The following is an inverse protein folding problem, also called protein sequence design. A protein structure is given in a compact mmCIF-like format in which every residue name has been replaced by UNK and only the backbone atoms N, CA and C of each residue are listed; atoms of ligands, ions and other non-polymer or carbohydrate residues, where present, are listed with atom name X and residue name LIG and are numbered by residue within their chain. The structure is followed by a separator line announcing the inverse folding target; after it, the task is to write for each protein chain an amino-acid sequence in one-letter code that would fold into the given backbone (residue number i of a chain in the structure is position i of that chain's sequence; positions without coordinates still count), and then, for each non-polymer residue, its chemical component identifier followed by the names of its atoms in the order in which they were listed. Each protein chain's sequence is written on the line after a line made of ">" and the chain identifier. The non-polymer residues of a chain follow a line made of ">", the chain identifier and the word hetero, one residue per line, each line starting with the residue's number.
data_IF_438177646478
#
_entry.id   IF_438177646478
#
_cell.length_a   1.000
_cell.length_b   1.000
_cell.length_c   1.000
_cell.angle_alpha   90.00
_cell.angle_beta   90.00
_cell.angle_gamma   90.00
#
_symmetry.space_group_name_H-M   'P 1'
#
loop_
_entity.id
_entity.type
_entity.pdbx_description
1 polymer ?
#
# COMPACT_ATOMS: atom_id res chain seq x y z
N UNK A 1 -36.84 20.05 22.54
CA UNK A 1 -36.51 18.87 21.57
C UNK A 1 -35.19 18.78 20.70
N UNK A 2 -33.97 18.83 21.29
CA UNK A 2 -32.79 18.91 20.03
C UNK A 2 -32.86 17.47 19.41
N UNK A 3 -33.77 17.37 18.04
CA UNK A 3 -33.28 16.45 17.38
C UNK A 3 -31.61 16.19 17.17
N UNK A 4 -31.32 14.52 17.28
CA UNK A 4 -30.13 14.01 17.07
C UNK A 4 -30.46 14.13 15.58
N UNK A 5 -29.19 14.82 15.10
CA UNK A 5 -28.97 14.83 13.85
C UNK A 5 -27.69 13.39 13.44
N UNK A 6 -28.29 12.51 13.73
CA UNK A 6 -27.79 11.22 13.59
C UNK A 6 -26.53 10.92 13.21
N UNK A 7 -25.57 10.67 13.80
CA UNK A 7 -23.52 10.74 13.50
C UNK A 7 -23.31 9.13 12.35
N UNK A 8 -24.33 8.98 12.09
CA UNK A 8 -24.29 7.23 11.35
C UNK A 8 -23.40 7.72 9.82
N UNK A 9 -24.46 8.38 9.11
CA UNK A 9 -24.32 8.73 7.82
C UNK A 9 -23.10 8.81 7.62
N UNK A 10 -21.67 9.85 8.26
CA UNK A 10 -20.98 10.00 8.22
C UNK A 10 -19.93 8.92 8.17
N UNK A 11 -19.96 8.26 9.03
CA UNK A 11 -19.08 6.51 9.23
C UNK A 11 -19.57 5.79 7.57
N UNK A 12 -20.63 5.63 7.35
CA UNK A 12 -21.27 4.81 6.19
C UNK A 12 -20.48 5.22 5.06
N UNK A 13 -19.99 6.77 4.89
CA UNK A 13 -19.31 6.78 3.75
C UNK A 13 -17.66 7.03 3.95
N UNK A 14 -17.79 6.76 5.30
CA UNK A 14 -16.13 6.29 5.52
C UNK A 14 -15.59 4.86 4.92
N UNK A 15 -16.93 3.92 5.54
CA UNK A 15 -16.54 2.98 5.05
C UNK A 15 -15.83 2.52 3.47
N UNK A 16 -17.47 3.33 2.80
CA UNK A 16 -17.79 3.05 1.89
C UNK A 16 -15.91 3.33 1.00
N UNK A 17 -15.54 4.73 1.43
CA UNK A 17 -14.46 5.21 0.57
C UNK A 17 -13.13 4.40 1.16
N UNK A 18 -12.95 3.83 2.62
CA UNK A 18 -12.56 2.70 2.58
C UNK A 18 -12.11 1.96 2.31
N UNK A 19 -13.38 1.11 1.55
CA UNK A 19 -13.66 0.14 0.60
C UNK A 19 -13.09 0.53 -0.78
N UNK A 20 -13.25 1.63 -1.14
CA UNK A 20 -12.86 1.88 -2.75
C UNK A 20 -11.27 1.96 -2.78
N UNK A 21 -10.41 2.33 -1.19
CA UNK A 21 -9.18 2.16 -1.02
C UNK A 21 -8.63 1.00 -1.25
N UNK A 22 -9.17 0.19 -0.86
CA UNK A 22 -8.87 -1.38 -0.76
C UNK A 22 -8.95 -2.10 -1.67
N UNK A 23 -10.06 -1.93 -2.72
CA UNK A 23 -10.32 -2.45 -3.83
C UNK A 23 -9.27 -1.98 -5.18
N UNK A 24 -9.02 -0.13 -5.03
CA UNK A 24 -7.75 0.24 -5.51
C UNK A 24 -6.41 -0.47 -5.04
N UNK A 25 -5.95 -0.68 -4.33
CA UNK A 25 -5.06 -1.77 -3.82
C UNK A 25 -4.78 -3.00 -4.23
N UNK A 26 -6.09 -3.26 -4.22
CA UNK A 26 -5.66 -4.57 -4.86
C UNK A 26 -5.89 -5.09 -6.48
N UNK A 27 -6.19 -3.75 -7.26
CA UNK A 27 -5.77 -3.53 -8.15
C UNK A 27 -4.36 -2.64 -8.57
N UNK A 28 -3.60 -2.47 -7.75
CA UNK A 28 -2.27 -2.14 -8.32
C UNK A 28 -1.49 -2.69 -9.19
N UNK A 29 -0.80 -2.76 -10.17
CA UNK A 29 -0.16 -3.20 -11.05
C UNK A 29 -0.88 -4.00 -12.01
N UNK A 30 -2.06 -4.14 -12.13
CA UNK A 30 -3.21 -4.78 -13.19
C UNK A 30 -2.43 -3.70 -14.59
N UNK A 31 -2.85 -4.39 -15.76
CA UNK A 31 -2.38 -4.19 -16.97
C UNK A 31 -2.93 -5.13 -17.96
N UNK A 32 -3.22 -4.97 -19.33
CA UNK A 32 -3.64 -5.82 -20.22
C UNK A 32 -2.63 -7.01 -20.67
N UNK A 33 -1.03 -6.78 -20.67
CA UNK A 33 -0.38 -7.16 -21.14
C UNK A 33 -0.01 -8.28 -19.10
N UNK A 34 -0.05 -8.99 -19.75
CA UNK A 34 0.04 -10.25 -18.37
C UNK A 34 1.21 -10.23 -17.97
N UNK A 35 2.95 -10.10 -18.66
CA UNK A 35 4.23 -10.16 -18.78
C UNK A 35 3.96 -8.88 -17.25
N UNK A 36 3.67 -7.99 -17.64
CA UNK A 36 3.85 -6.90 -16.86
C UNK A 36 3.12 -7.02 -15.28
N UNK A 37 2.01 -7.81 -15.56
CA UNK A 37 1.10 -8.22 -14.20
C UNK A 37 2.00 -9.00 -13.40
N UNK A 38 2.70 -9.99 -14.07
CA UNK A 38 3.51 -11.14 -13.80
C UNK A 38 5.36 -10.20 -12.78
N UNK A 39 5.56 -9.08 -13.65
CA UNK A 39 6.56 -8.27 -13.45
C UNK A 39 6.99 -7.62 -11.95
N UNK A 40 5.53 -7.04 -11.56
CA UNK A 40 4.87 -6.51 -10.61
C UNK A 40 4.59 -7.13 -9.86
N UNK A 41 4.01 -8.46 -10.18
CA UNK A 41 3.66 -9.85 -8.62
C UNK A 41 5.54 -9.56 -8.08
N UNK A 42 5.96 -10.13 -9.44
CA UNK A 42 7.47 -10.81 -8.89
C UNK A 42 8.41 -9.50 -8.31
N UNK A 43 7.75 -8.51 -8.47
CA UNK A 43 8.13 -7.18 -7.69
C UNK A 43 7.47 -7.05 -6.05
N UNK A 44 6.60 -7.21 -6.00
CA UNK A 44 5.54 -7.29 -4.82
C UNK A 44 6.20 -8.69 -4.10
N UNK A 45 6.70 -9.61 -4.59
CA UNK A 45 7.16 -10.83 -3.77
C UNK A 45 8.35 -10.60 -3.11
N UNK A 46 8.96 -10.03 -3.63
CA UNK A 46 10.67 -9.41 -3.42
C UNK A 46 10.34 -8.62 -1.99
N UNK A 47 9.41 -7.74 -2.24
CA UNK A 47 9.23 -6.63 -1.15
C UNK A 47 8.70 -7.23 0.00
N UNK A 48 7.91 -8.24 -0.07
CA UNK A 48 7.17 -8.81 1.12
C UNK A 48 8.04 -9.98 1.85
N UNK A 49 8.51 -10.63 0.97
CA UNK A 49 10.19 -11.40 1.39
C UNK A 49 10.97 -10.55 2.29
N UNK A 50 11.53 -9.59 1.82
CA UNK A 50 12.11 -8.63 2.49
C UNK A 50 11.08 -8.16 3.91
N UNK A 51 10.24 -7.64 4.11
CA UNK A 51 8.85 -7.18 5.30
C UNK A 51 9.52 -8.46 6.04
N UNK A 52 8.96 -9.50 5.23
CA UNK A 52 8.38 -10.44 6.48
C UNK A 52 9.10 -11.65 6.90
N UNK A 53 10.05 -12.42 6.13
CA UNK A 53 10.56 -13.66 5.60
C UNK A 53 11.94 -13.13 5.86
N UNK A 54 12.75 -12.39 5.05
CA UNK A 54 14.37 -12.21 4.85
C UNK A 54 14.93 -11.33 5.45
N UNK A 55 14.13 -10.35 6.37
CA UNK A 55 14.19 -8.92 6.79
C UNK A 55 15.61 -9.38 7.74
N UNK A 56 15.68 -10.37 8.81
CA UNK A 56 16.93 -10.54 9.18
C UNK A 56 18.31 -10.77 8.55
N UNK A 57 18.40 -11.24 7.25
CA UNK A 57 19.40 -11.72 6.54
C UNK A 57 19.40 -10.00 5.97
N UNK A 58 18.44 -9.37 5.78
CA UNK A 58 18.68 -7.80 4.58
C UNK A 58 19.41 -7.29 5.81
N UNK A 59 18.86 -7.28 7.31
CA UNK A 59 19.47 -6.15 7.55
C UNK A 59 21.25 -6.57 8.44
N UNK A 60 21.53 -7.36 8.68
CA UNK A 60 23.02 -7.99 8.51
C UNK A 60 23.92 -7.42 7.14
N UNK A 61 22.88 -8.58 5.68
CA UNK A 61 23.47 -7.25 4.91
C UNK A 61 23.79 -6.12 4.60
N UNK A 62 22.70 -5.76 4.87
CA UNK A 62 22.79 -3.68 4.46
C UNK A 62 24.03 -3.35 5.60
N UNK A 63 23.91 -3.75 6.93
CA UNK A 63 24.95 -3.39 7.81
C UNK A 63 27.01 -3.88 7.35
N UNK A 64 26.79 -4.56 6.40
CA UNK A 64 27.87 -4.90 5.92
C UNK A 64 28.37 -4.03 5.00
N UNK A 65 27.19 -3.92 4.13
CA UNK A 65 27.48 -3.04 2.90
C UNK A 65 27.55 -2.00 3.31
N UNK A 66 27.10 -1.04 4.48
CA UNK A 66 27.44 0.10 5.34
C UNK A 66 28.84 0.26 5.51
N UNK A 67 29.03 -0.86 6.74
CA UNK A 67 30.61 -0.31 7.03
C UNK A 67 31.48 -0.82 5.87
N UNK A 68 31.65 -0.96 5.04
CA UNK A 68 32.28 -0.94 3.70
C UNK A 68 32.14 0.07 2.91
N UNK A 69 30.95 0.94 3.06
CA UNK A 69 30.50 2.13 2.12
C UNK A 69 30.19 1.63 0.28
N UNK A 70 29.66 0.23 0.66
CA UNK A 70 28.65 -0.02 -0.49
C UNK A 70 27.51 0.13 -0.95
N UNK A 71 26.88 0.92 -0.25
CA UNK A 71 25.63 1.70 -0.22
C UNK A 71 25.54 2.64 -0.71
N UNK A 72 25.34 2.42 -2.67
CA UNK A 72 25.10 3.62 -3.61
C UNK A 72 24.12 4.61 -2.96
N UNK A 73 24.06 6.00 -2.96
CA UNK A 73 23.54 6.79 -2.31
C UNK A 73 22.14 7.53 -3.42
N UNK A 74 20.93 6.96 -3.34
CA UNK A 74 20.20 8.01 -4.56
C UNK A 74 19.32 8.94 -3.59
N UNK A 75 19.86 10.14 -3.33
CA UNK A 75 18.89 10.79 -2.42
C UNK A 75 19.05 10.27 -0.98
N UNK A 76 17.81 10.47 -0.16
CA UNK A 76 17.43 9.83 1.21
C UNK A 76 17.46 8.08 1.37
N UNK A 77 17.47 7.49 -0.07
CA UNK A 77 16.96 6.02 -0.44
C UNK A 77 18.28 5.41 -1.41
N UNK A 78 18.68 4.23 -0.43
CA UNK A 78 19.80 3.35 -0.55
C UNK A 78 19.05 2.46 -1.40
N UNK A 79 19.56 1.47 -2.97
CA UNK A 79 19.54 0.85 -3.28
C UNK A 79 20.13 -0.42 -3.11
N UNK A 80 19.70 -1.64 -2.62
CA UNK A 80 20.71 -2.88 -1.93
C UNK A 80 20.92 -3.67 -3.62
N UNK A 81 22.29 -3.63 -3.94
CA UNK A 81 22.42 -4.40 -5.63
C UNK A 81 22.72 -5.65 -5.08
N UNK A 82 22.20 -6.69 -5.17
CA UNK A 82 22.53 -8.03 -4.99
C UNK A 82 23.35 -8.47 -6.25
N UNK A 83 23.43 -8.04 -7.18
CA UNK A 83 24.66 -8.03 -8.53
C UNK A 83 25.74 -7.32 -8.57
N UNK A 84 25.83 -6.78 -8.12
CA UNK A 84 27.15 -6.34 -7.59
C UNK A 84 28.46 -7.12 -7.27
N UNK A 85 29.02 -7.39 -8.35
CA UNK A 85 30.38 -8.09 -7.69
C UNK A 85 31.38 -7.69 -6.83
N UNK A 86 31.30 -6.32 -6.48
CA UNK A 86 32.03 -5.97 -5.50
C UNK A 86 31.39 -6.27 -3.94
N UNK A 87 30.20 -5.80 -4.16
CA UNK A 87 28.97 -6.43 -2.86
C UNK A 87 29.28 -7.46 -2.42
N UNK A 88 29.12 -8.30 -3.21
CA UNK A 88 29.47 -9.99 -3.25
C UNK A 88 31.06 -10.51 -2.27
N UNK A 89 31.93 -9.64 -3.23
CA UNK A 89 33.20 -10.41 -2.63
C UNK A 89 33.15 -9.58 -1.29
N UNK A 90 33.38 -8.37 -0.65
CA UNK A 90 33.22 -7.72 0.52
C UNK A 90 32.22 -7.94 1.47
N UNK A 91 31.26 -8.32 1.47
CA UNK A 91 29.78 -8.87 2.23
C UNK A 91 29.95 -10.54 2.31
N UNK A 92 30.29 -11.48 1.42
CA UNK A 92 30.24 -12.30 0.95
C UNK A 92 29.53 -13.41 2.09
N UNK A 93 29.43 -13.56 3.14
CA UNK A 93 29.00 -14.44 4.07
C UNK A 93 27.53 -13.84 4.45
N UNK A 94 27.66 -12.75 4.29
CA UNK A 94 26.21 -12.36 4.75
C UNK A 94 25.02 -11.93 3.34
N UNK A 95 25.67 -11.78 2.29
CA UNK A 95 25.21 -11.74 0.57
C UNK A 95 24.56 -13.21 0.61
N UNK A 96 25.54 -14.24 0.68
CA UNK A 96 25.33 -15.71 0.50
C UNK A 96 24.03 -15.82 1.10
N UNK A 97 23.53 -15.47 2.37
CA UNK A 97 22.91 -15.58 3.25
C UNK A 97 21.29 -14.99 2.73
N UNK A 98 21.23 -13.83 2.85
CA UNK A 98 20.14 -12.99 2.17
C UNK A 98 19.97 -13.68 0.93
N UNK A 99 20.93 -13.61 -0.14
CA UNK A 99 20.32 -14.25 -1.35
C UNK A 99 19.70 -15.91 -1.56
N UNK A 100 20.12 -16.35 -0.91
CA UNK A 100 19.83 -17.85 -0.42
C UNK A 100 18.26 -17.76 0.11
N UNK A 101 17.84 -16.97 1.42
CA UNK A 101 16.48 -16.55 1.64
C UNK A 101 15.79 -16.07 1.05
N UNK A 102 15.84 -15.15 -0.30
CA UNK A 102 15.29 -14.77 -1.20
C UNK A 102 15.38 -15.84 -2.21
N UNK A 103 15.75 -16.22 -2.82
CA UNK A 103 15.73 -17.31 -4.13
C UNK A 103 14.97 -18.86 -3.08
N UNK A 104 15.02 -19.04 -2.01
CA UNK A 104 13.90 -19.98 -1.44
C UNK A 104 12.70 -20.22 -1.87
N UNK A 105 12.70 -21.48 -2.14
CA UNK A 105 11.29 -21.81 -2.70
C UNK A 105 10.29 -21.79 -1.53
N UNK A 106 10.67 -22.40 -0.19
CA UNK A 106 9.34 -22.30 0.27
C UNK A 106 9.09 -20.97 1.24
N UNK A 107 9.89 -20.38 1.45
CA UNK A 107 10.22 -18.80 1.70
C UNK A 107 8.98 -18.33 1.01
N UNK A 108 8.84 -18.64 -0.64
CA UNK A 108 8.31 -17.85 -1.49
C UNK A 108 7.03 -18.46 -1.07
N UNK A 109 6.50 -19.54 -1.25
CA UNK A 109 5.61 -20.07 -0.77
C UNK A 109 4.98 -19.73 0.31
N UNK A 110 5.81 -19.77 1.35
CA UNK A 110 5.17 -19.05 2.72
C UNK A 110 3.83 -17.79 2.16
N UNK A 111 4.98 -16.33 1.96
CA UNK A 111 4.13 -15.62 1.18
C UNK A 111 3.60 -15.45 0.62
N UNK A 112 3.05 -16.38 -0.80
CA UNK A 112 2.20 -16.58 -1.24
C UNK A 112 0.96 -17.36 -1.20
N UNK A 113 1.19 -18.43 0.13
CA UNK A 113 0.24 -18.52 0.72
C UNK A 113 -0.50 -17.66 1.46
N UNK A 114 0.54 -16.60 2.40
CA UNK A 114 -0.72 -15.75 3.08
C UNK A 114 -0.99 -14.37 2.16
N UNK A 115 -0.96 -14.57 0.75
CA UNK A 115 -1.01 -13.59 -0.20
C UNK A 115 -2.78 -14.43 -0.67
N UNK A 116 -2.65 -15.25 -0.69
CA UNK A 116 -3.45 -16.18 -1.40
C UNK A 116 -4.46 -15.95 0.08
N UNK A 117 -4.60 -16.65 1.12
CA UNK A 117 -5.34 -16.14 2.18
C UNK A 117 -5.68 -15.09 2.64
N UNK A 118 -5.56 -13.83 2.35
CA UNK A 118 -5.20 -12.53 2.40
C UNK A 118 -7.37 -11.81 2.50
N UNK A 119 -8.02 -11.63 3.68
CA UNK A 119 -9.22 -10.96 4.11
C UNK A 119 -9.77 -10.47 2.64
N UNK A 120 -9.01 -9.54 2.72
CA UNK A 120 -9.50 -8.59 1.35
C UNK A 120 -10.07 -9.08 0.06
N UNK A 121 -9.15 -10.26 0.05
CA UNK A 121 -9.07 -10.91 -1.57
C UNK A 121 -9.90 -12.54 -1.83
N UNK A 122 -10.69 -12.27 -0.80
CA UNK A 122 -11.69 -13.26 -0.55
C UNK A 122 -12.86 -13.75 -2.03
N UNK A 123 -12.93 -12.44 -2.33
CA UNK A 123 -13.66 -12.46 -3.89
C UNK A 123 -12.99 -13.56 -5.28
N UNK A 124 -11.83 -12.73 -4.84
CA UNK A 124 -10.78 -13.45 -6.02
C UNK A 124 -10.65 -14.70 -5.69
N UNK A 125 -10.93 -15.25 -4.59
CA UNK A 125 -10.37 -16.32 -4.33
C UNK A 125 -11.71 -17.79 -4.38
N UNK A 126 -11.97 -17.16 -4.59
CA UNK A 126 -13.74 -17.70 -5.10
C UNK A 126 -13.58 -17.75 -6.56
N UNK A 127 -13.91 -17.07 -7.45
CA UNK A 127 -13.39 -16.51 -8.62
C UNK A 127 -12.00 -17.63 -8.62
N UNK A 128 -10.92 -18.08 -8.65
CA UNK A 128 -10.12 -19.16 -8.40
C UNK A 128 -10.80 -20.01 -8.15
N UNK A 129 -11.27 -20.92 -7.14
CA UNK A 129 -11.72 -21.96 -7.34
C UNK A 129 -13.21 -22.51 -8.15
N UNK A 130 -13.61 -21.70 -8.16
CA UNK A 130 -15.05 -21.67 -9.85
C UNK A 130 -14.03 -21.98 -11.18
N UNK A 131 -13.15 -21.69 -11.34
CA UNK A 131 -12.24 -22.09 -12.57
C UNK A 131 -11.90 -23.18 -11.96
N UNK A 132 -11.18 -23.90 -11.10
CA UNK A 132 -10.90 -25.22 -10.93
C UNK A 132 -11.87 -25.83 -10.91
N UNK A 133 -12.84 -25.70 -10.60
CA UNK A 133 -14.40 -26.69 -10.56
C UNK A 133 -14.39 -26.57 -11.52
N UNK A 134 -14.58 -25.52 -12.47
CA UNK A 134 -14.65 -25.69 -13.98
C UNK A 134 -14.11 -26.16 -15.16
N UNK A 135 -12.83 -26.24 -15.11
CA UNK A 135 -11.58 -27.29 -15.43
C UNK A 135 -11.15 -27.89 -15.34
N UNK A 136 -11.24 -28.68 -14.20
CA UNK A 136 -11.04 -29.90 -13.45
C UNK A 136 -10.25 -31.09 -14.88
N UNK A 137 -11.71 -31.60 -15.05
CA UNK A 137 -11.51 -32.62 -16.53
C UNK A 137 -10.12 -32.13 -17.56
N UNK A 138 -10.21 -30.96 -18.15
CA UNK A 138 -9.50 -30.30 -19.00
C UNK A 138 -8.26 -30.18 -18.41
N UNK A 139 -7.62 -29.49 -17.12
CA UNK A 139 -6.47 -29.60 -16.98
C UNK A 139 -5.96 -30.99 -16.69
N UNK A 140 -6.86 -31.70 -16.04
CA UNK A 140 -6.47 -33.31 -15.81
C UNK A 140 -5.66 -33.86 -17.27
N UNK A 141 -6.59 -33.34 -18.53
CA UNK A 141 -6.38 -34.68 -19.72
C UNK A 141 -5.22 -33.49 -20.37
N UNK A 142 -4.93 -32.64 -20.16
CA UNK A 142 -4.67 -31.47 -21.38
C UNK A 142 -3.30 -31.32 -20.40
N UNK A 143 -2.76 -31.68 -19.20
CA UNK A 143 -1.92 -30.89 -18.09
C UNK A 143 -1.41 -29.45 -18.83
N UNK A 144 -2.29 -28.70 -19.11
CA UNK A 144 -2.57 -27.21 -18.91
C UNK A 144 -2.85 -26.74 -17.99
N UNK A 145 -2.85 -25.35 -17.49
CA UNK A 145 -3.12 -24.86 -16.83
C UNK A 145 -4.38 -23.65 -17.39
N UNK A 146 -5.78 -23.55 -16.95
CA UNK A 146 -6.56 -23.09 -17.45
C UNK A 146 -6.88 -22.17 -16.40
N UNK A 147 -6.66 -21.82 -15.17
CA UNK A 147 -7.01 -21.02 -14.24
C UNK A 147 -5.60 -20.00 -13.67
N UNK A 148 -4.77 -19.55 -14.65
CA UNK A 148 -3.42 -19.10 -14.63
C UNK A 148 -3.89 -17.65 -14.36
N UNK A 149 -4.70 -16.94 -14.88
CA UNK A 149 -5.11 -15.51 -14.80
C UNK A 149 -5.56 -15.67 -13.67
N UNK A 150 -7.18 -16.43 -13.00
CA UNK A 150 -7.49 -15.81 -11.65
C UNK A 150 -6.50 -16.29 -10.82
N UNK A 151 -5.91 -16.68 -10.98
CA UNK A 151 -4.57 -17.16 -9.88
C UNK A 151 -3.55 -15.92 -9.89
N UNK A 152 -3.59 -15.65 -10.97
CA UNK A 152 -2.19 -13.97 -10.95
C UNK A 152 -3.04 -13.03 -10.47
N UNK A 153 -4.25 -12.84 -10.74
CA UNK A 153 -5.29 -11.95 -9.90
C UNK A 153 -5.17 -12.10 -8.63
N UNK A 154 -5.38 -13.51 -8.10
CA UNK A 154 -5.48 -13.44 -6.11
C UNK A 154 -4.05 -13.15 -5.76
N UNK A 155 -3.10 -13.68 -6.44
CA UNK A 155 -1.76 -13.18 -5.89
C UNK A 155 -1.34 -11.95 -5.84
N UNK A 156 -1.78 -11.40 -7.33
CA UNK A 156 -1.59 -9.50 -7.06
C UNK A 156 -2.32 -8.66 -5.89
N UNK A 157 -3.37 -9.44 -5.93
CA UNK A 157 -4.96 -8.44 -4.57
C UNK A 157 -3.42 -8.73 -3.26
N UNK A 158 -3.30 -10.09 -2.96
CA UNK A 158 -2.60 -10.61 -1.49
C UNK A 158 -1.28 -9.83 -1.13
N UNK A 159 -0.43 -10.20 -2.58
CA UNK A 159 1.12 -9.46 -2.15
C UNK A 159 0.78 -7.77 -2.15
N UNK A 160 -0.08 -7.29 -2.77
CA UNK A 160 -0.75 -5.84 -2.53
C UNK A 160 -0.97 -5.02 -1.08
N UNK A 161 -1.90 -6.11 -0.78
CA UNK A 161 -2.12 -5.92 0.65
C UNK A 161 -1.26 -6.47 1.46
N UNK A 162 -0.48 -7.16 1.76
CA UNK A 162 0.48 -7.47 2.96
C UNK A 162 1.66 -6.47 2.65
N UNK A 163 1.92 -6.14 1.63
CA UNK A 163 2.59 -4.81 1.59
C UNK A 163 2.25 -3.81 2.21
N UNK A 164 1.03 -3.60 2.20
CA UNK A 164 0.22 -2.25 2.53
C UNK A 164 0.66 -2.16 4.00
N UNK A 165 -0.64 -3.58 4.44
CA UNK A 165 -0.42 -3.78 5.77
C UNK A 165 1.20 -3.66 6.77
N UNK A 166 2.36 -3.46 6.34
CA UNK A 166 3.37 -3.72 6.48
C UNK A 166 3.94 -2.23 5.95
N UNK A 167 3.51 -1.28 5.45
CA UNK A 167 3.89 -0.13 5.56
C UNK A 167 3.16 0.87 6.22
N UNK A 168 2.25 0.29 6.71
CA UNK A 168 0.72 1.09 8.04
C UNK A 168 1.65 0.43 8.86
N UNK A 169 2.17 -0.48 9.63
CA UNK A 169 2.66 -0.95 10.27
C UNK A 169 3.96 -0.54 11.21
N UNK A 170 4.68 -0.01 9.97
CA UNK A 170 5.71 1.17 10.17
C UNK A 170 5.38 2.12 10.55
N UNK A 171 4.13 2.70 10.18
CA UNK A 171 4.44 4.52 9.85
C UNK A 171 3.51 4.72 10.94
N UNK A 172 2.81 3.57 11.65
CA UNK A 172 1.35 3.73 13.20
C UNK A 172 0.46 4.28 12.24
N UNK A 173 -0.02 4.06 10.89
CA UNK A 173 -1.46 4.83 9.84
C UNK A 173 -2.41 3.54 10.08
N UNK A 174 -2.75 4.42 11.63
CA UNK A 174 -4.14 3.93 11.55
C UNK A 174 -5.13 4.33 11.00
N UNK A 175 -6.23 3.76 11.83
CA UNK A 175 -7.66 4.60 11.64
C UNK A 175 -8.03 5.99 11.79
N UNK A 176 -7.25 6.69 13.03
CA UNK A 176 -7.69 7.76 12.87
C UNK A 176 -6.61 8.70 11.96
N UNK A 177 -5.25 8.30 11.23
CA UNK A 177 -4.75 8.92 9.55
C UNK A 177 -6.02 8.79 8.77
N UNK A 178 -6.37 7.44 8.21
CA UNK A 178 -7.46 7.13 7.14
C UNK A 178 -8.67 8.13 7.34
N UNK A 179 -9.40 8.19 8.56
CA UNK A 179 -10.23 9.24 8.69
C UNK A 179 -9.94 10.50 8.55
N UNK A 180 -8.96 11.46 9.00
CA UNK A 180 -8.19 12.57 8.18
C UNK A 180 -7.86 12.39 6.46
N UNK A 181 -7.13 11.41 5.87
CA UNK A 181 -7.65 11.16 4.47
C UNK A 181 -8.72 11.35 3.95
N UNK A 182 -9.29 10.57 4.41
CA UNK A 182 -11.00 10.41 3.92
C UNK A 182 -11.68 12.24 4.11
N UNK A 183 -11.42 12.62 5.33
CA UNK A 183 -11.56 13.93 5.04
C UNK A 183 -11.28 15.13 4.15
N UNK A 184 -9.58 14.73 4.03
CA UNK A 184 -9.06 15.92 3.14
C UNK A 184 -9.44 15.12 1.42
N UNK A 185 -9.95 13.87 1.30
CA UNK A 185 -10.35 13.26 0.26
C UNK A 185 -11.65 13.69 -0.43
N UNK A 186 -12.77 14.65 0.57
CA UNK A 186 -14.05 14.80 0.58
C UNK A 186 -14.10 15.75 0.06
N UNK A 187 -13.14 17.15 -0.81
CA UNK A 187 -13.80 18.34 -1.05
C UNK A 187 -13.45 18.86 -2.27
N UNK A 188 -14.23 18.56 -3.77
CA UNK A 188 -14.07 18.90 -4.76
C UNK A 188 -15.34 19.80 -4.81
N UNK A 189 -16.03 20.02 -3.58
CA UNK A 189 -17.29 20.93 -3.68
C UNK A 189 -16.99 21.55 -2.34
N UNK A 190 -16.80 22.11 -1.34
CA UNK A 190 -15.43 23.15 -1.09
C UNK A 190 -14.18 23.34 -2.46
N UNK A 191 -14.03 22.77 -3.37
CA UNK A 191 -13.56 23.62 -4.43
C UNK A 191 -14.79 24.26 -5.10
N UNK A 192 -15.75 23.63 -5.07
CA UNK A 192 -16.79 24.40 -5.77
C UNK A 192 -17.42 25.51 -5.75
N UNK A 193 -18.28 25.04 -3.80
CA UNK A 193 -19.51 25.24 -3.66
C UNK A 193 -18.77 27.00 -2.48
N UNK A 194 -17.64 26.38 -1.87
CA UNK A 194 -16.63 27.42 -1.14
C UNK A 194 -16.18 28.46 -2.21
N UNK A 195 -16.27 28.51 -3.76
CA UNK A 195 -15.61 29.37 -4.47
C UNK A 195 -17.13 30.39 -4.91
N UNK A 196 -17.97 29.53 -4.72
CA UNK A 196 -19.12 30.40 -5.32
C UNK A 196 -19.68 31.40 -3.97
N UNK A 197 -19.73 30.98 -2.89
CA UNK A 197 -19.70 31.65 -1.85
C UNK A 197 -18.98 32.91 -1.16
N UNK A 198 -17.61 32.77 -1.61
CA UNK A 198 -16.88 33.48 -0.86
C UNK A 198 -16.46 34.54 -1.91
N UNK A 199 -16.84 35.04 -3.27
CA UNK A 199 -17.47 35.71 -4.43
C UNK A 199 -18.42 36.07 -4.79
N UNK A 200 -19.28 36.03 -3.49
CA UNK A 200 -20.42 36.37 -3.33
C UNK A 200 -20.43 37.97 -2.43
N UNK A 201 -20.22 39.19 -2.95
CA UNK A 201 -20.23 40.61 -2.71
C UNK A 201 -20.28 41.07 -1.56
N UNK A 202 -21.88 40.38 -0.67
CA UNK A 202 -22.05 40.57 0.06
C UNK A 202 -21.51 39.66 1.13
N UNK A 203 -20.73 38.80 1.06
CA UNK A 203 -20.97 38.07 2.22
C UNK A 203 -19.05 38.71 2.48
N UNK A 204 -17.94 38.94 1.13
CA UNK A 204 -16.94 39.68 1.32
C UNK A 204 -16.99 40.94 2.50
N UNK A 205 -17.98 41.64 1.92
CA UNK A 205 -18.11 43.25 3.20
C UNK A 205 -18.13 42.46 4.36
N UNK A 206 -18.91 41.84 4.89
CA UNK A 206 -19.39 41.14 6.27
C UNK A 206 -17.62 40.53 6.83
N UNK A 207 -17.10 39.57 6.22
CA UNK A 207 -16.20 39.28 6.54
C UNK A 207 -15.13 39.88 6.56
N UNK A 208 -14.85 40.98 5.64
CA UNK A 208 -14.16 42.03 5.85
C UNK A 208 -13.76 42.86 7.07
N UNK A 209 -15.36 43.48 7.45
CA UNK A 209 -15.62 44.26 9.03
C UNK A 209 -15.16 43.36 10.37
N UNK A 210 -15.53 41.99 9.90
CA UNK A 210 -15.62 40.46 11.11
C UNK A 210 -14.26 40.95 11.16
N UNK A 211 -12.92 40.74 10.37
CA UNK A 211 -11.66 39.91 10.40
C UNK A 211 -10.71 41.41 10.62
N UNK A 212 -11.26 42.71 10.29
CA UNK A 212 -10.58 43.66 11.04
C UNK A 212 -10.59 44.80 12.39
N UNK A 213 -11.81 43.23 13.04
CA UNK A 213 -11.95 43.05 14.41
C UNK A 213 -11.07 42.50 15.23
N UNK A 214 -10.50 41.08 14.63
CA UNK A 214 -9.88 39.72 15.14
C UNK A 214 -8.48 39.93 15.23
N UNK A 215 -7.66 41.10 14.04
CA UNK A 215 -6.21 41.32 14.06
C UNK A 215 -5.81 41.83 15.53
N UNK A 216 -6.32 42.68 16.12
CA UNK A 216 -6.14 43.85 17.61
C UNK A 216 -5.94 42.45 18.85
N UNK A 217 -5.93 41.03 18.54
CA UNK A 217 -5.82 40.25 19.91
C UNK A 217 -4.36 39.33 19.83
N UNK A 218 -3.43 40.19 18.80
CA UNK A 218 -2.27 38.80 18.43
C UNK A 218 -1.63 38.51 19.50
N UNK A 219 -1.51 36.79 20.13
CA UNK A 219 -0.69 36.08 20.70
C UNK A 219 -0.14 34.93 20.09
N UNK A 220 1.16 34.16 20.04
CA UNK A 220 1.64 33.50 19.61
C UNK A 220 1.65 31.82 20.02
N UNK A 221 1.61 30.88 19.16
CA UNK A 221 1.05 30.00 19.73
C UNK A 221 2.15 29.01 20.33
N UNK A 222 1.27 27.38 20.97
CA UNK A 222 1.95 26.68 22.61
C UNK A 222 2.73 25.48 22.27
N UNK A 223 2.68 25.78 21.26
CA UNK A 223 3.91 24.13 20.69
C UNK A 223 5.35 24.63 21.27
N UNK A 224 5.48 25.35 21.80
CA UNK A 224 7.43 25.42 21.83
C UNK A 224 7.11 25.80 24.13
N UNK A 225 6.27 24.90 24.11
CA UNK A 225 6.23 24.74 25.85
C UNK A 225 6.36 23.28 25.93
#
# INVERSE_FOLDING_TARGET
>A
MIKNFDSQFPRDLFHAWKKQQEDQISERGSNIDPGLEEEHNQSMLRQNLNAFVCYASLDKYTDCLKANNLLDKRGDDYEINTRNRQNEVRCRPTHIEYVNCMSSNTNKETVMQSAAMHPSCQTRRQVLFECFREHEEEETRSNTAQCSEPYRRLVRCGLNHLWNEYWRSLTNFGENEEFHLYQMSKDDKQRQQFLQFATDKSTVERIAKEAAAEVNAGTVPSWRK
#
